data_IF_278766149168
#
_entry.id   IF_278766149168
#
_cell.length_a   1.000
_cell.length_b   1.000
_cell.length_c   1.000
_cell.angle_alpha   90.00
_cell.angle_beta   90.00
_cell.angle_gamma   90.00
#
_symmetry.space_group_name_H-M   'P 1'
#
loop_
_entity.id
_entity.type
_entity.pdbx_description
1 polymer ?
#
# COMPACT_ATOMS: atom_id res chain seq x y z
N UNK A 1 -18.85 4.73 15.03
CA UNK A 1 -17.17 4.57 15.48
C UNK A 1 -16.04 5.05 13.54
N UNK A 2 -15.10 5.75 13.49
CA UNK A 2 -14.45 5.95 12.09
C UNK A 2 -14.09 4.52 12.03
N UNK A 3 -13.78 4.18 10.79
CA UNK A 3 -13.09 2.57 10.02
C UNK A 3 -11.88 2.92 10.25
N UNK A 4 -11.10 4.00 10.03
CA UNK A 4 -10.01 4.54 10.25
C UNK A 4 -8.96 4.44 11.53
N UNK A 5 -7.89 4.15 11.65
CA UNK A 5 -6.89 4.34 12.49
C UNK A 5 -6.88 5.49 13.35
N UNK A 6 -7.19 5.70 14.86
CA UNK A 6 -6.23 7.22 15.47
C UNK A 6 -4.92 7.63 14.51
N UNK A 7 -5.37 8.98 14.57
CA UNK A 7 -3.64 9.37 14.08
C UNK A 7 -2.28 9.39 15.26
N UNK A 8 -0.92 9.09 14.65
CA UNK A 8 -0.23 9.36 15.82
C UNK A 8 0.69 10.03 15.28
N UNK A 9 2.08 10.67 16.30
CA UNK A 9 2.69 11.23 15.78
C UNK A 9 3.96 10.36 16.04
N UNK A 10 4.85 10.47 14.53
CA UNK A 10 6.30 9.44 14.46
C UNK A 10 7.79 9.76 15.99
N UNK A 11 8.03 9.06 16.04
CA UNK A 11 9.20 9.05 16.76
C UNK A 11 10.49 8.45 16.20
N UNK A 12 11.64 8.97 16.55
CA UNK A 12 12.80 8.06 17.05
C UNK A 12 13.51 7.41 17.80
N UNK A 13 12.98 7.99 18.80
CA UNK A 13 13.18 6.93 19.73
C UNK A 13 13.39 5.49 19.58
N UNK A 14 14.11 5.25 19.96
CA UNK A 14 14.78 3.54 20.04
C UNK A 14 13.51 2.90 20.62
N UNK A 15 13.17 3.14 21.97
CA UNK A 15 12.41 2.71 22.70
C UNK A 15 10.88 1.96 22.35
N UNK A 16 10.82 2.92 21.32
CA UNK A 16 9.17 2.76 20.80
C UNK A 16 9.30 1.42 19.52
N UNK A 17 10.45 1.11 19.58
CA UNK A 17 10.56 -0.11 18.48
C UNK A 17 9.44 -1.55 19.27
N UNK A 18 10.07 -1.63 20.74
CA UNK A 18 9.10 -2.82 21.44
C UNK A 18 8.05 -2.95 20.74
N UNK A 19 7.58 -3.83 21.36
CA UNK A 19 5.92 -4.46 20.71
C UNK A 19 4.95 -4.13 21.74
N UNK A 20 4.55 -2.71 21.65
CA UNK A 20 3.38 -2.39 22.10
C UNK A 20 2.22 -1.64 20.66
N UNK A 21 0.93 -1.81 21.61
CA UNK A 21 -0.18 -1.50 20.71
C UNK A 21 -0.12 0.35 20.68
N UNK A 22 0.42 1.17 21.55
CA UNK A 22 1.04 2.30 21.67
C UNK A 22 1.93 3.01 20.04
N UNK A 23 2.57 1.51 19.94
CA UNK A 23 3.71 2.50 19.08
C UNK A 23 3.52 0.99 17.61
N UNK A 24 2.42 0.48 17.42
CA UNK A 24 2.24 -0.61 16.56
C UNK A 24 2.34 0.80 15.38
N UNK A 25 1.62 1.49 15.31
CA UNK A 25 1.51 2.28 13.56
C UNK A 25 2.94 3.07 13.63
N UNK A 26 3.80 3.28 14.28
CA UNK A 26 5.43 3.44 13.98
C UNK A 26 6.26 2.18 13.61
N UNK A 27 5.91 1.36 14.29
CA UNK A 27 6.73 -0.05 13.77
C UNK A 27 5.95 -0.37 12.46
N UNK A 28 4.88 -0.41 11.87
CA UNK A 28 4.31 -0.86 10.70
C UNK A 28 5.21 -0.03 10.05
N UNK A 29 4.99 1.62 9.89
CA UNK A 29 5.82 2.50 8.85
C UNK A 29 7.16 1.93 9.06
N UNK A 30 8.26 1.91 9.99
CA UNK A 30 9.26 1.15 9.87
C UNK A 30 9.69 -0.07 9.05
N UNK A 31 9.15 -0.86 9.32
CA UNK A 31 9.54 -2.20 8.85
C UNK A 31 9.17 -2.13 7.31
N UNK A 32 8.15 -1.76 6.61
CA UNK A 32 7.65 -1.39 5.53
C UNK A 32 8.51 -0.21 4.95
N UNK A 33 8.80 0.38 5.54
CA UNK A 33 10.67 0.91 4.67
C UNK A 33 11.33 0.95 4.44
N UNK A 34 12.13 -0.42 5.46
CA UNK A 34 13.37 -1.02 5.53
C UNK A 34 12.82 -2.28 4.84
N UNK A 35 11.58 -2.41 4.82
CA UNK A 35 11.04 -3.98 3.16
C UNK A 35 11.38 -3.10 1.87
N UNK A 36 10.95 -1.91 1.69
CA UNK A 36 11.02 -0.97 0.43
C UNK A 36 12.34 -0.59 -0.13
N UNK A 37 13.12 -0.66 1.29
CA UNK A 37 14.77 0.09 0.89
C UNK A 37 15.74 -0.96 0.07
N UNK A 38 15.31 -2.77 0.64
CA UNK A 38 15.79 -3.49 -0.24
C UNK A 38 15.30 -3.50 -2.07
N UNK A 39 16.34 -3.47 -2.80
CA UNK A 39 16.44 -3.94 -4.03
C UNK A 39 16.32 -2.39 -5.10
N UNK A 40 16.11 -2.24 -6.39
CA UNK A 40 16.09 -1.30 -7.08
C UNK A 40 15.38 0.19 -7.19
N UNK A 41 14.18 -0.25 -6.30
CA UNK A 41 13.04 0.65 -6.60
C UNK A 41 13.19 1.68 -6.20
N UNK A 42 12.71 2.89 -6.43
CA UNK A 42 12.89 4.46 -5.84
C UNK A 42 11.58 4.94 -4.98
N UNK A 43 10.22 3.68 -4.52
CA UNK A 43 9.69 3.92 -3.14
C UNK A 43 9.67 4.64 -2.33
N UNK A 44 10.60 4.79 -1.50
CA UNK A 44 11.22 5.93 -0.55
C UNK A 44 11.93 7.32 -1.14
N UNK A 45 11.81 7.36 -2.44
CA UNK A 45 12.29 8.59 -3.21
C UNK A 45 11.33 10.27 -3.08
N UNK A 46 12.06 10.63 -1.89
CA UNK A 46 11.59 12.06 -1.11
C UNK A 46 10.85 11.95 -0.09
N UNK A 47 11.19 11.28 1.07
CA UNK A 47 10.95 10.76 2.01
C UNK A 47 12.01 10.87 3.29
N UNK A 48 12.93 11.50 3.15
CA UNK A 48 14.19 11.89 3.41
C UNK A 48 13.66 12.54 5.26
N UNK A 49 12.95 13.10 5.41
CA UNK A 49 12.58 13.99 6.66
C UNK A 49 11.74 12.67 6.84
N UNK A 50 10.65 12.14 6.89
CA UNK A 50 9.77 10.90 7.18
C UNK A 50 10.26 9.79 7.78
N UNK A 51 11.66 9.24 7.06
CA UNK A 51 12.47 8.45 7.48
C UNK A 51 13.31 8.81 8.83
N UNK A 52 13.90 9.87 8.80
CA UNK A 52 14.63 10.16 9.83
C UNK A 52 13.49 10.20 11.17
N UNK A 53 12.34 10.99 10.88
CA UNK A 53 11.25 11.47 11.89
C UNK A 53 10.41 9.85 12.53
N UNK A 54 10.89 8.50 11.86
CA UNK A 54 10.76 7.32 11.96
C UNK A 54 12.01 6.46 12.56
N UNK A 55 13.15 7.50 12.88
CA UNK A 55 14.41 7.05 13.46
C UNK A 55 15.26 6.07 12.46
N UNK A 56 14.98 6.61 11.25
CA UNK A 56 15.67 5.75 10.31
C UNK A 56 16.63 6.51 9.09
N UNK A 57 17.59 6.08 8.79
CA UNK A 57 18.63 6.72 8.08
C UNK A 57 18.04 7.27 6.90
N UNK A 58 18.58 8.67 6.46
CA UNK A 58 17.80 9.19 5.09
C UNK A 58 18.39 8.75 3.82
N UNK A 59 19.60 7.87 3.79
CA UNK A 59 20.00 7.26 2.63
C UNK A 59 18.90 6.23 2.12
N UNK A 60 18.15 5.58 2.81
CA UNK A 60 17.35 4.93 2.60
C UNK A 60 16.03 5.22 1.43
N UNK A 61 16.01 6.25 1.55
CA UNK A 61 14.92 7.42 0.49
C UNK A 61 16.23 7.25 -1.30
N UNK A 62 17.23 6.76 -1.14
CA UNK A 62 18.01 6.83 -2.21
C UNK A 62 18.22 5.44 -2.66
N UNK A 63 18.45 4.96 -4.16
CA UNK A 63 18.65 3.24 -3.99
C UNK A 63 19.75 2.94 -3.59
N UNK A 64 19.52 1.40 -2.91
CA UNK A 64 20.15 1.10 -2.03
C UNK A 64 21.12 0.02 -2.89
N UNK A 65 20.67 -0.49 -3.46
CA UNK A 65 21.10 -1.72 -4.34
C UNK A 65 21.10 -2.87 -3.95
N UNK A 66 20.63 -2.90 -2.57
CA UNK A 66 20.97 -3.98 -1.32
C UNK A 66 20.00 -5.25 -1.61
N UNK A 67 20.84 -6.17 -1.63
CA UNK A 67 19.96 -7.72 -1.99
C UNK A 67 19.62 -7.87 -0.82
N UNK A 68 17.88 -8.41 -0.49
CA UNK A 68 17.73 -9.21 0.37
C UNK A 68 18.43 -10.61 0.83
N UNK A 69 18.71 -11.13 -0.46
CA UNK A 69 19.36 -12.73 0.00
C UNK A 69 20.74 -12.74 0.33
N UNK A 70 21.41 -11.33 0.23
CA UNK A 70 22.87 -11.46 1.05
C UNK A 70 22.87 -10.99 2.27
N UNK A 71 22.00 -9.51 2.71
CA UNK A 71 21.58 -9.43 3.91
C UNK A 71 20.52 -10.82 4.78
N UNK A 72 19.99 -11.21 4.07
CA UNK A 72 19.65 -12.51 5.19
C UNK A 72 20.57 -13.97 5.19
N UNK A 73 21.08 -13.87 4.19
CA UNK A 73 22.65 -14.63 4.44
C UNK A 73 23.36 -14.04 5.78
N UNK A 74 23.38 -13.00 6.05
CA UNK A 74 24.10 -12.60 7.24
C UNK A 74 23.57 -12.88 8.42
N UNK A 75 22.32 -12.79 7.98
CA UNK A 75 21.51 -13.31 9.74
C UNK A 75 21.62 -14.27 10.52
N UNK A 76 22.43 -14.27 11.35
CA UNK A 76 23.10 -14.67 12.83
C UNK A 76 21.48 -15.40 13.19
N UNK A 77 21.55 -16.76 12.96
CA UNK A 77 20.48 -17.59 13.48
C UNK A 77 19.94 -17.55 15.35
N UNK A 78 21.34 -17.31 15.77
CA UNK A 78 21.68 -17.20 17.39
C UNK A 78 20.21 -16.02 17.79
N UNK A 79 20.21 -14.83 16.95
CA UNK A 79 19.64 -13.50 17.08
C UNK A 79 18.35 -13.60 17.36
N UNK A 80 17.50 -15.19 17.36
CA UNK A 80 16.39 -15.27 17.59
C UNK A 80 16.69 -15.55 19.41
N UNK A 81 17.73 -16.14 19.56
CA UNK A 81 18.13 -16.69 20.91
C UNK A 81 18.96 -16.05 21.63
N UNK A 82 19.90 -15.01 21.14
CA UNK A 82 20.48 -14.07 21.96
C UNK A 82 19.63 -13.02 22.48
N UNK A 83 19.73 -12.42 23.62
CA UNK A 83 19.02 -11.74 24.62
C UNK A 83 19.07 -10.12 23.78
N UNK A 84 19.24 -10.19 22.49
CA UNK A 84 19.03 -8.51 22.15
C UNK A 84 17.71 -8.53 22.20
N UNK A 85 17.46 -7.14 22.54
CA UNK A 85 16.24 -6.60 22.63
C UNK A 85 15.31 -6.28 21.34
N UNK A 86 14.13 -6.11 20.48
CA UNK A 86 13.82 -5.04 19.72
C UNK A 86 14.64 -3.89 19.41
N UNK A 87 14.33 -2.78 20.62
CA UNK A 87 15.01 -1.77 21.21
C UNK A 87 16.48 -1.48 20.59
N UNK A 88 17.38 -2.39 20.66
CA UNK A 88 18.59 -2.36 20.20
C UNK A 88 19.05 -2.67 19.64
N UNK A 89 18.21 -4.07 18.64
CA UNK A 89 18.33 -4.53 16.89
C UNK A 89 18.09 -2.78 16.10
N UNK A 90 16.63 -1.88 17.05
CA UNK A 90 16.21 -0.73 15.92
C UNK A 90 17.60 0.27 16.44
N UNK A 91 17.86 0.55 17.27
CA UNK A 91 19.21 1.38 17.57
C UNK A 91 20.31 1.51 16.90
N UNK A 92 20.11 -0.19 16.48
CA UNK A 92 21.56 -0.75 15.50
C UNK A 92 21.77 -0.47 13.97
N UNK A 93 20.08 -0.06 13.88
CA UNK A 93 20.36 0.13 12.62
C UNK A 93 20.68 1.40 11.55
N UNK A 94 21.14 2.33 12.72
CA UNK A 94 21.98 3.91 12.51
C UNK A 94 23.22 3.41 12.21
N UNK A 95 23.58 2.14 12.51
CA UNK A 95 25.47 2.31 12.20
C UNK A 95 25.30 0.92 10.96
N UNK A 96 26.91 1.03 10.32
CA UNK A 96 27.86 0.48 8.92
C UNK A 96 27.18 -0.91 8.55
N UNK A 97 26.19 -1.85 10.24
CA UNK A 97 25.82 -2.62 9.91
C UNK A 97 24.20 -2.92 9.49
N UNK A 98 23.60 -2.32 8.37
CA UNK A 98 22.06 -1.74 8.43
C UNK A 98 21.66 -2.80 7.82
N UNK A 99 22.17 -3.86 7.07
CA UNK A 99 21.46 -4.87 6.21
C UNK A 99 21.46 -5.93 7.22
N UNK A 100 21.78 -6.33 7.67
CA UNK A 100 21.88 -7.66 9.11
C UNK A 100 20.94 -7.16 9.90
N UNK A 101 20.94 -5.98 10.83
CA UNK A 101 19.74 -5.54 11.64
C UNK A 101 18.69 -5.21 10.91
N UNK A 102 18.48 -4.72 9.71
CA UNK A 102 17.01 -4.43 9.09
C UNK A 102 16.48 -6.27 8.81
N UNK A 103 17.22 -6.99 8.57
CA UNK A 103 16.87 -8.33 8.58
C UNK A 103 16.44 -9.06 9.48
N UNK A 104 17.12 -8.67 10.60
CA UNK A 104 16.77 -9.13 12.27
C UNK A 104 15.54 -8.08 12.81
N UNK A 105 15.69 -7.11 12.23
CA UNK A 105 14.06 -6.16 12.97
C UNK A 105 13.26 -6.84 12.40
N UNK A 106 12.63 -7.11 10.86
CA UNK A 106 11.96 -7.23 10.29
C UNK A 106 11.66 -8.80 10.99
N UNK A 107 12.61 -9.53 10.83
CA UNK A 107 12.04 -11.33 11.66
C UNK A 107 11.55 -11.19 13.18
N UNK A 108 12.38 -10.25 13.79
CA UNK A 108 11.47 -10.29 15.37
C UNK A 108 10.48 -9.15 15.20
N UNK A 109 9.73 -8.22 14.51
CA UNK A 109 8.41 -7.96 13.97
C UNK A 109 7.83 -9.00 13.38
N UNK A 110 7.81 -9.70 12.46
CA UNK A 110 6.85 -10.71 11.67
C UNK A 110 7.01 -11.41 12.76
N UNK A 111 7.65 -11.86 14.17
CA UNK A 111 7.44 -12.79 15.33
C UNK A 111 6.14 -11.93 16.22
N UNK A 112 5.87 -10.94 15.88
CA UNK A 112 4.96 -9.87 17.05
C UNK A 112 3.71 -10.34 17.30
N UNK A 113 3.08 -10.52 18.38
CA UNK A 113 1.59 -11.02 18.59
C UNK A 113 0.50 -9.58 18.96
N UNK A 114 1.06 -8.63 18.02
CA UNK A 114 0.61 -7.66 17.11
C UNK A 114 -0.02 -7.49 15.41
N UNK A 115 -0.98 -7.48 15.24
CA UNK A 115 -1.64 -7.80 14.02
C UNK A 115 -1.05 -7.16 12.88
N UNK A 116 -1.08 -5.46 13.01
CA UNK A 116 -1.30 -5.05 11.61
C UNK A 116 0.90 -4.54 12.08
N UNK A 117 1.62 -4.92 12.96
CA UNK A 117 2.90 -5.01 12.61
C UNK A 117 3.52 -6.39 12.38
N UNK A 118 2.90 -7.99 12.01
CA UNK A 118 3.22 -8.71 11.88
C UNK A 118 2.91 -8.65 10.44
N UNK A 119 1.61 -8.44 10.06
CA UNK A 119 1.34 -8.52 9.06
C UNK A 119 2.38 -7.58 7.78
N UNK A 120 2.94 -6.16 8.24
CA UNK A 120 3.59 -4.87 7.61
C UNK A 120 4.65 -6.34 7.48
N UNK A 121 5.63 -6.60 8.94
CA UNK A 121 6.77 -7.08 8.59
C UNK A 121 7.03 -8.46 7.83
N UNK A 122 5.52 -9.58 7.29
CA UNK A 122 5.08 -10.28 6.40
C UNK A 122 5.40 -9.57 4.95
N UNK A 123 4.52 -8.81 4.86
CA UNK A 123 4.40 -7.51 3.82
C UNK A 123 6.09 -7.00 3.14
N UNK A 124 6.55 -6.46 3.81
CA UNK A 124 7.82 -6.18 3.68
C UNK A 124 9.30 -7.26 3.59
N UNK A 125 9.47 -8.66 4.12
CA UNK A 125 9.56 -9.50 3.91
C UNK A 125 9.36 -9.92 2.11
N UNK A 126 8.17 -10.43 2.11
CA UNK A 126 7.79 -10.48 0.74
C UNK A 126 8.27 -9.69 -0.53
N UNK A 127 8.09 -8.49 -0.06
CA UNK A 127 8.65 -7.48 -1.13
C UNK A 127 10.13 -7.18 -1.28
N UNK A 128 10.88 -7.18 0.28
CA UNK A 128 12.54 -7.19 0.31
C UNK A 128 13.11 -8.54 -1.20
N UNK A 129 12.22 -9.41 -1.08
CA UNK A 129 12.62 -11.07 -0.99
C UNK A 129 12.59 -10.91 -2.67
N UNK A 130 12.20 -10.13 -3.02
CA UNK A 130 11.70 -10.14 -4.82
C UNK A 130 10.64 -11.36 -4.91
N UNK A 131 9.92 -12.18 -4.27
CA UNK A 131 9.11 -13.13 -4.25
C UNK A 131 7.76 -12.84 -5.39
N UNK A 132 7.31 -10.93 -5.09
CA UNK A 132 6.32 -10.56 -6.33
C UNK A 132 6.09 -11.69 -7.35
N UNK A 133 7.41 -11.88 -8.09
CA UNK A 133 6.73 -12.20 -9.61
C UNK A 133 6.87 -14.26 -9.67
N UNK A 134 7.28 -14.91 -8.32
CA UNK A 134 7.78 -16.28 -8.60
C UNK A 134 5.99 -16.87 -8.53
N UNK A 135 5.18 -16.28 -8.24
CA UNK A 135 3.56 -17.48 -8.25
C UNK A 135 3.82 -17.37 -9.38
N UNK A 136 3.94 -16.61 -10.55
CA UNK A 136 3.67 -17.29 -12.20
C UNK A 136 4.42 -18.41 -13.03
N UNK A 137 5.53 -18.84 -12.08
CA UNK A 137 6.46 -20.01 -12.99
C UNK A 137 5.41 -20.79 -12.61
N UNK A 138 4.00 -21.07 -13.74
CA UNK A 138 3.75 -22.09 -13.84
C UNK A 138 4.10 -23.08 -15.10
N UNK A 139 3.86 -24.47 -14.13
CA UNK A 139 4.85 -25.48 -15.14
C UNK A 139 6.17 -26.18 -13.76
N UNK A 140 6.89 -25.64 -12.84
CA UNK A 140 7.41 -26.16 -11.88
C UNK A 140 6.60 -27.36 -10.92
N UNK A 141 7.49 -28.57 -10.53
CA UNK A 141 6.34 -29.47 -9.38
C UNK A 141 6.21 -28.45 -8.10
N UNK A 142 5.47 -28.68 -7.78
CA UNK A 142 4.76 -27.87 -6.46
C UNK A 142 5.87 -27.94 -5.48
N UNK A 143 6.70 -27.12 -5.14
CA UNK A 143 8.28 -27.67 -4.10
C UNK A 143 7.39 -28.75 -3.18
N UNK A 144 8.24 -29.91 -3.09
CA UNK A 144 7.78 -31.17 -2.62
C UNK A 144 7.54 -31.34 -1.23
N UNK A 145 8.16 -29.62 -0.22
CA UNK A 145 7.61 -29.73 0.90
C UNK A 145 6.40 -29.04 0.78
N UNK A 146 5.69 -28.47 0.37
CA UNK A 146 4.15 -28.23 0.40
C UNK A 146 3.36 -29.17 0.35
N UNK A 147 3.71 -30.44 0.13
CA UNK A 147 3.20 -31.53 0.04
C UNK A 147 3.53 -32.66 1.26
N UNK A 148 4.44 -32.04 1.76
CA UNK A 148 5.01 -32.46 3.09
C UNK A 148 4.14 -31.51 4.47
N UNK A 149 3.86 -30.15 4.12
CA UNK A 149 2.98 -29.60 4.79
C UNK A 149 1.90 -30.08 4.76
N UNK A 150 1.14 -30.50 3.97
CA UNK A 150 -0.96 -31.35 3.62
C UNK A 150 -0.40 -32.51 4.30
N UNK A 151 0.92 -33.33 4.64
CA UNK A 151 1.03 -34.84 4.84
C UNK A 151 1.10 -34.76 6.65
N UNK A 152 1.66 -33.80 7.05
CA UNK A 152 2.39 -33.88 8.37
C UNK A 152 1.42 -33.14 9.48
N UNK A 153 0.84 -32.52 8.83
CA UNK A 153 -0.25 -31.35 9.58
C UNK A 153 0.43 -30.25 10.04
N UNK A 154 0.61 -29.08 10.52
CA UNK A 154 0.80 -28.55 11.41
C UNK A 154 0.44 -28.42 12.74
N UNK A 155 1.57 -28.97 13.55
CA UNK A 155 1.51 -29.43 15.34
C UNK A 155 0.12 -28.22 15.70
N UNK A 156 0.16 -27.17 15.24
CA UNK A 156 -1.00 -26.44 15.89
C UNK A 156 -1.80 -26.36 15.40
N UNK A 157 -2.92 -26.72 16.18
CA UNK A 157 -4.50 -26.18 15.74
C UNK A 157 -4.92 -25.44 15.94
N UNK A 158 -4.27 -24.12 15.47
CA UNK A 158 -4.61 -22.43 14.74
C UNK A 158 -6.36 -22.00 14.76
N UNK A 159 -7.24 -22.18 14.99
CA UNK A 159 -8.21 -21.99 14.78
C UNK A 159 -8.79 -21.14 13.21
N UNK A 160 -8.82 -22.13 12.06
CA UNK A 160 -9.35 -21.22 10.89
C UNK A 160 -8.24 -21.37 10.23
N UNK A 161 -6.89 -20.89 10.49
CA UNK A 161 -5.65 -21.01 9.88
C UNK A 161 -5.87 -22.39 9.00
N UNK A 162 -6.33 -24.06 9.06
CA UNK A 162 -6.14 -24.75 8.42
C UNK A 162 -7.51 -25.85 8.18
N UNK A 163 -8.66 -24.86 7.78
CA UNK A 163 -9.92 -25.53 7.08
C UNK A 163 -8.71 -25.80 5.93
N UNK A 164 -9.01 -26.77 4.86
CA UNK A 164 -7.93 -27.31 4.17
C UNK A 164 -7.70 -26.84 3.49
N UNK A 165 -6.58 -25.88 3.66
CA UNK A 165 -6.13 -24.85 2.21
C UNK A 165 -7.09 -24.21 1.13
N UNK A 166 -7.85 -23.86 1.52
CA UNK A 166 -8.92 -24.23 0.93
C UNK A 166 -8.53 -24.59 -1.12
N UNK A 167 -9.07 -25.68 -1.12
CA UNK A 167 -8.66 -26.48 -2.46
C UNK A 167 -8.12 -25.65 -3.53
N UNK A 168 -6.38 -25.25 -2.91
CA UNK A 168 -5.68 -24.51 -4.79
C UNK A 168 -5.95 -23.77 -5.08
N UNK A 169 -7.24 -22.77 -3.78
CA UNK A 169 -8.24 -21.63 -4.94
C UNK A 169 -8.13 -20.61 -4.09
N UNK A 170 -7.23 -20.60 -3.20
CA UNK A 170 -6.83 -19.72 -1.87
C UNK A 170 -4.78 -19.18 -2.90
N UNK A 171 -4.70 -19.33 -3.22
CA UNK A 171 -3.47 -19.05 -3.63
C UNK A 171 -3.82 -18.49 -5.27
N UNK A 172 -4.91 -19.09 -5.79
CA UNK A 172 -5.21 -18.37 -7.11
C UNK A 172 -6.20 -17.31 -6.67
N UNK A 173 -6.58 -16.65 -5.69
CA UNK A 173 -7.07 -15.58 -5.22
C UNK A 173 -6.05 -14.21 -6.06
N UNK A 174 -6.77 -13.94 -7.10
CA UNK A 174 -5.67 -12.92 -7.86
C UNK A 174 -6.89 -11.65 -7.46
N UNK A 175 -6.04 -11.06 -6.60
CA UNK A 175 -6.56 -9.62 -6.19
C UNK A 175 -7.66 -9.00 -7.13
N UNK A 176 -7.30 -8.79 -8.70
CA UNK A 176 -7.55 -8.79 -9.79
C UNK A 176 -8.96 -9.73 -10.36
N UNK A 177 -9.30 -10.15 -9.68
CA UNK A 177 -10.26 -11.34 -10.23
C UNK A 177 -11.55 -11.23 -9.25
N UNK A 178 -12.52 -10.68 -9.45
CA UNK A 178 -13.52 -11.14 -8.84
C UNK A 178 -14.33 -11.78 -7.82
N UNK A 179 -13.13 -12.51 -7.72
CA UNK A 179 -13.63 -13.84 -6.11
C UNK A 179 -13.98 -12.87 -4.94
N UNK A 180 -15.33 -13.42 -4.86
CA UNK A 180 -16.04 -13.20 -3.01
C UNK A 180 -14.02 -12.92 -2.03
N UNK A 181 -14.44 -12.02 -1.23
CA UNK A 181 -13.51 -12.05 -0.45
C UNK A 181 -13.70 -13.14 0.56
N UNK A 182 -12.49 -13.71 1.02
CA UNK A 182 -12.54 -14.88 1.91
C UNK A 182 -13.51 -14.71 3.49
N UNK A 183 -13.58 -15.69 3.84
CA UNK A 183 -14.50 -15.50 4.88
C UNK A 183 -13.21 -15.04 6.20
N UNK A 184 -13.83 -13.89 6.72
CA UNK A 184 -12.71 -13.42 7.63
C UNK A 184 -12.78 -14.35 9.11
N UNK A 185 -11.17 -14.24 9.00
CA UNK A 185 -10.71 -14.82 10.50
C UNK A 185 -10.42 -13.58 11.48
N UNK A 186 -10.59 -14.09 12.79
CA UNK A 186 -10.22 -13.19 14.07
C UNK A 186 -8.49 -13.48 14.09
N UNK A 187 -7.79 -12.25 14.71
CA UNK A 187 -6.55 -12.31 15.32
C UNK A 187 -6.01 -13.36 16.33
N UNK A 188 -5.49 -14.21 16.16
CA UNK A 188 -5.02 -14.88 17.64
C UNK A 188 -3.17 -14.52 17.73
N UNK A 189 -2.87 -13.76 18.57
CA UNK A 189 -1.46 -12.91 19.09
C UNK A 189 -0.39 -14.49 19.50
N UNK A 190 -1.17 -15.38 20.71
CA UNK A 190 -0.60 -16.09 21.07
C UNK A 190 -0.16 -18.08 20.06
N UNK A 191 -1.43 -17.92 19.66
CA UNK A 191 -0.99 -19.07 18.36
C UNK A 191 -0.03 -18.65 17.42
N UNK A 192 -0.43 -17.51 16.64
CA UNK A 192 0.87 -16.73 15.70
C UNK A 192 2.46 -16.62 16.53
N UNK A 193 2.75 -16.56 17.42
CA UNK A 193 3.39 -16.29 18.44
C UNK A 193 4.34 -17.78 18.52
N UNK A 194 3.20 -18.54 18.39
CA UNK A 194 3.96 -19.55 19.24
C UNK A 194 4.34 -20.51 17.41
N UNK A 195 3.85 -20.23 16.66
CA UNK A 195 4.12 -20.54 15.34
C UNK A 195 5.07 -19.79 14.78
N UNK A 196 4.94 -18.51 15.07
CA UNK A 196 6.47 -18.04 14.72
C UNK A 196 7.81 -18.11 15.38
N UNK A 197 8.01 -18.91 16.71
CA UNK A 197 8.66 -19.23 17.61
C UNK A 197 9.49 -20.13 17.11
N UNK A 198 8.45 -21.28 16.65
CA UNK A 198 9.38 -22.82 16.48
C UNK A 198 9.39 -23.25 14.77
N UNK A 199 9.07 -22.23 14.13
CA UNK A 199 9.00 -21.82 12.57
C UNK A 199 10.86 -21.30 12.43
N UNK A 200 11.13 -20.90 13.61
CA UNK A 200 12.45 -19.94 13.14
C UNK A 200 13.40 -20.32 14.30
N UNK A 201 13.20 -21.71 14.65
CA UNK A 201 13.91 -22.39 15.71
C UNK A 201 14.67 -23.10 14.76
N UNK A 202 16.43 -23.13 15.30
CA UNK A 202 17.56 -23.84 14.02
C UNK A 202 16.96 -25.31 14.19
N UNK A 203 16.72 -25.94 14.74
CA UNK A 203 16.71 -27.45 14.69
C UNK A 203 15.44 -27.81 14.56
N UNK A 204 14.41 -26.84 14.09
CA UNK A 204 12.95 -28.00 13.77
C UNK A 204 12.43 -27.65 12.61
N UNK A 205 13.04 -27.52 11.46
CA UNK A 205 13.29 -27.81 9.93
C UNK A 205 14.21 -27.89 9.29
N UNK A 206 14.82 -28.73 8.19
CA UNK A 206 15.73 -28.58 6.79
C UNK A 206 15.62 -27.10 5.97
N UNK A 207 16.77 -26.49 5.95
CA UNK A 207 16.49 -25.68 5.08
C UNK A 207 17.14 -24.08 5.29
N UNK A 208 17.81 -23.33 4.55
CA UNK A 208 18.25 -22.10 4.67
C UNK A 208 17.19 -21.32 5.57
N UNK A 209 18.19 -20.50 5.66
CA UNK A 209 17.49 -19.42 6.89
C UNK A 209 16.81 -18.40 6.11
N UNK A 210 16.81 -18.00 4.61
CA UNK A 210 16.20 -17.08 4.45
C UNK A 210 14.58 -17.75 3.48
N UNK A 211 14.89 -18.79 3.28
CA UNK A 211 13.62 -19.88 2.49
C UNK A 211 12.91 -19.82 3.86
N UNK A 212 13.37 -20.00 5.00
CA UNK A 212 12.64 -20.06 6.20
C UNK A 212 11.52 -18.73 6.25
N UNK A 213 11.90 -17.72 6.73
CA UNK A 213 11.54 -16.37 6.53
C UNK A 213 10.96 -16.01 5.90
N UNK A 214 11.17 -16.02 4.60
CA UNK A 214 10.26 -16.06 3.72
C UNK A 214 9.13 -16.86 3.32
N UNK A 215 8.74 -17.90 3.91
CA UNK A 215 7.94 -19.58 4.09
C UNK A 215 6.74 -19.13 5.32
N UNK A 216 6.89 -18.18 6.41
CA UNK A 216 6.74 -17.68 7.45
C UNK A 216 5.89 -16.56 7.16
N UNK A 217 6.77 -15.51 6.41
CA UNK A 217 6.35 -14.39 5.75
C UNK A 217 4.85 -14.70 5.15
N UNK A 218 5.22 -15.58 4.05
CA UNK A 218 3.84 -15.85 3.24
C UNK A 218 2.78 -16.55 3.81
N UNK A 219 2.42 -17.42 5.09
CA UNK A 219 2.02 -17.50 5.59
C UNK A 219 1.18 -16.47 6.34
N UNK A 220 2.19 -16.00 7.31
CA UNK A 220 1.76 -14.62 7.93
C UNK A 220 0.23 -13.63 6.71
N UNK A 221 1.05 -13.65 5.73
CA UNK A 221 0.16 -12.39 4.61
C UNK A 221 -0.94 -13.25 3.93
N UNK A 222 -1.34 -14.54 3.81
CA UNK A 222 -2.17 -15.42 3.82
C UNK A 222 -3.47 -15.35 4.58
N UNK A 223 -2.79 -15.05 6.17
CA UNK A 223 -4.02 -14.87 7.03
C UNK A 223 -4.32 -13.58 7.20
N UNK A 224 -3.38 -12.42 6.65
CA UNK A 224 -3.44 -11.04 7.08
C UNK A 224 -4.63 -10.83 5.79
N UNK A 225 -4.61 -11.62 4.64
CA UNK A 225 -5.81 -10.94 3.71
C UNK A 225 -7.09 -11.50 4.15
N UNK A 226 -7.27 -12.09 5.62
CA UNK A 226 -8.52 -12.70 5.97
C UNK A 226 -8.79 -12.08 7.29
N UNK A 227 -7.64 -10.99 7.39
CA UNK A 227 -8.39 -10.13 8.96
C UNK A 227 -9.45 -9.30 8.88
N UNK A 228 -10.00 -9.05 9.93
CA UNK A 228 -11.25 -8.09 9.92
C UNK A 228 -11.02 -6.68 10.04
N UNK A 229 -9.32 -6.22 10.32
CA UNK A 229 -9.15 -5.20 10.25
C UNK A 229 -8.72 -4.91 8.65
N UNK A 230 -9.24 -3.80 8.11
CA UNK A 230 -8.78 -3.12 6.93
C UNK A 230 -7.67 -3.17 6.82
N UNK A 231 -7.10 -2.65 7.20
CA UNK A 231 -5.39 -1.83 6.95
C UNK A 231 -4.69 -3.30 6.92
N UNK A 232 -4.41 -3.67 7.78
CA UNK A 232 -3.97 -5.49 7.71
C UNK A 232 -4.20 -6.12 6.60
N UNK A 233 -5.51 -5.89 6.04
CA UNK A 233 -5.76 -6.65 4.55
C UNK A 233 -4.86 -5.78 3.22
N UNK A 234 -5.01 -4.47 3.60
CA UNK A 234 -4.53 -3.50 2.51
C UNK A 234 -2.74 -3.52 2.33
N UNK A 235 -2.51 -4.01 3.13
CA UNK A 235 -1.02 -3.95 3.85
C UNK A 235 -0.58 -5.37 2.69
N UNK A 236 -1.48 -6.26 3.51
CA UNK A 236 -1.02 -7.77 2.62
C UNK A 236 -1.44 -7.68 1.61
N UNK A 237 -2.46 -7.29 0.87
CA UNK A 237 -2.76 -7.33 -1.09
C UNK A 237 -2.13 -6.18 -1.49
N UNK A 238 -1.30 -5.16 -1.29
CA UNK A 238 -0.42 -4.43 -1.52
C UNK A 238 0.84 -5.04 -1.89
N UNK A 239 1.41 -5.64 -0.65
CA UNK A 239 2.53 -7.14 -0.76
C UNK A 239 2.28 -7.55 -2.23
N UNK A 240 1.15 -8.36 -2.00
CA UNK A 240 1.26 -9.12 -3.12
C UNK A 240 0.82 -8.83 -4.85
N UNK A 241 0.31 -7.55 -4.80
CA UNK A 241 -0.31 -6.91 -5.90
C UNK A 241 0.97 -6.87 -6.86
N UNK A 242 0.75 -7.24 -7.89
CA UNK A 242 1.72 -6.96 -9.39
C UNK A 242 2.03 -5.69 -9.63
N UNK A 243 2.86 -5.15 -9.26
CA UNK A 243 3.11 -3.69 -10.00
C UNK A 243 3.60 -4.20 -11.05
N UNK A 244 3.18 -3.99 -12.62
CA UNK A 244 3.47 -3.89 -13.27
C UNK A 244 4.91 -3.61 -13.49
N UNK A 245 5.42 -4.45 -14.17
CA UNK A 245 7.00 -4.03 -14.76
C UNK A 245 7.86 -2.99 -15.88
N UNK A 246 6.17 -2.36 -15.99
CA UNK A 246 6.37 -1.21 -17.13
C UNK A 246 5.68 -0.05 -16.61
N UNK A 247 6.28 0.44 -16.61
CA UNK A 247 6.23 2.13 -16.61
C UNK A 247 6.21 2.40 -18.12
N UNK A 248 5.45 1.49 -19.23
CA UNK A 248 5.63 1.85 -20.29
C UNK A 248 5.73 3.61 -20.71
N UNK A 249 6.55 3.84 -21.24
CA UNK A 249 6.60 5.38 -21.65
C UNK A 249 5.12 5.82 -21.69
N UNK A 250 5.24 6.93 -20.79
CA UNK A 250 3.36 7.92 -20.73
C UNK A 250 2.94 7.84 -22.02
N UNK A 251 2.41 7.11 -22.50
CA UNK A 251 1.58 7.07 -23.58
C UNK A 251 1.55 8.69 -24.30
N UNK A 252 2.39 9.04 -25.04
CA UNK A 252 2.48 9.92 -25.96
C UNK A 252 1.05 10.96 -26.32
N UNK A 253 -0.47 10.53 -25.92
CA UNK A 253 -1.51 11.62 -25.89
C UNK A 253 -1.19 12.76 -25.60
N UNK A 254 -1.45 13.81 -26.39
CA UNK A 254 -1.60 15.29 -26.01
C UNK A 254 -1.97 15.71 -24.96
N UNK A 255 -1.68 16.59 -24.11
CA UNK A 255 -2.18 17.25 -23.47
C UNK A 255 -3.87 17.40 -23.42
N UNK A 256 -4.66 16.71 -22.53
CA UNK A 256 -5.57 17.39 -22.40
C UNK A 256 -6.25 18.41 -22.35
N UNK A 257 -7.41 18.72 -23.26
CA UNK A 257 -8.43 20.02 -23.86
C UNK A 257 -8.80 20.79 -22.78
N UNK A 258 -8.23 21.85 -22.04
CA UNK A 258 -9.27 22.58 -21.06
C UNK A 258 -11.11 22.55 -21.03
N UNK A 259 -11.59 22.38 -20.58
CA UNK A 259 -13.19 22.62 -20.39
C UNK A 259 -13.88 24.22 -21.66
N UNK A 260 -14.87 23.80 -21.92
CA UNK A 260 -15.49 25.26 -22.73
C UNK A 260 -15.75 25.86 -21.24
N UNK A 261 -15.49 27.01 -21.13
CA UNK A 261 -15.47 28.21 -20.01
C UNK A 261 -17.17 28.72 -20.66
N UNK A 262 -17.86 28.65 -18.94
CA UNK A 262 -19.01 29.16 -18.55
C UNK A 262 -20.34 28.19 -19.23
N UNK A 263 -19.71 26.29 -19.44
CA UNK A 263 -20.23 25.06 -19.61
C UNK A 263 -20.48 24.49 -18.13
N UNK A 264 -22.29 24.82 -18.02
CA UNK A 264 -22.67 23.56 -17.00
C UNK A 264 -21.39 22.14 -16.51
N UNK A 265 -20.33 22.23 -15.92
CA UNK A 265 -19.17 21.16 -15.66
C UNK A 265 -20.18 20.43 -14.02
N UNK A 266 -19.21 19.29 -14.27
CA UNK A 266 -19.88 18.41 -13.19
C UNK A 266 -18.45 17.63 -12.81
N UNK A 267 -18.18 17.91 -11.55
CA UNK A 267 -17.32 16.86 -10.73
C UNK A 267 -17.59 15.77 -10.32
N UNK A 268 -16.69 14.64 -10.55
CA UNK A 268 -16.76 13.48 -9.63
C UNK A 268 -15.40 12.70 -9.38
N UNK A 269 -15.75 11.45 -8.99
CA UNK A 269 -14.94 10.95 -7.76
C UNK A 269 -14.47 9.45 -8.78
N UNK A 270 -13.18 8.91 -8.60
CA UNK A 270 -12.66 7.71 -9.23
C UNK A 270 -12.19 7.00 -8.28
N UNK A 271 -12.59 5.70 -7.34
CA UNK A 271 -12.31 5.25 -6.31
C UNK A 271 -10.79 4.20 -6.67
N UNK A 272 -10.08 3.98 -5.53
CA UNK A 272 -8.65 3.33 -6.10
C UNK A 272 -8.88 1.93 -6.38
N UNK A 273 -7.87 0.96 -6.07
CA UNK A 273 -7.60 -0.40 -6.42
C UNK A 273 -8.99 -1.21 -5.03
N UNK A 274 -9.70 -2.30 -5.98
CA UNK A 274 -10.55 -2.91 -5.11
C UNK A 274 -11.78 -1.44 -4.14
N UNK A 275 -12.00 -0.25 -4.48
CA UNK A 275 -12.69 0.65 -4.19
C UNK A 275 -13.99 0.43 -4.76
N UNK A 276 -14.37 -0.30 -5.84
CA UNK A 276 -15.54 -0.70 -6.24
C UNK A 276 -16.29 -1.35 -5.18
N UNK A 277 -15.53 -2.61 -4.13
CA UNK A 277 -15.87 -2.83 -2.92
C UNK A 277 -16.36 -2.16 -1.46
N UNK A 278 -16.13 -0.67 -1.75
CA UNK A 278 -16.48 0.24 -1.15
C UNK A 278 -17.47 0.88 -1.15
N UNK A 279 -18.30 1.77 -0.49
CA UNK A 279 -19.05 2.90 -0.66
C UNK A 279 -18.98 4.19 -0.42
N UNK A 280 -17.78 4.12 -0.36
CA UNK A 280 -17.54 6.04 0.06
C UNK A 280 -17.56 7.16 -0.74
N UNK A 281 -17.33 6.43 -2.03
CA UNK A 281 -17.46 7.24 -3.02
C UNK A 281 -18.72 7.83 -4.02
N UNK A 282 -19.42 6.43 -3.77
CA UNK A 282 -21.14 6.49 -4.78
C UNK A 282 -21.83 7.52 -4.06
N UNK A 283 -22.56 8.14 -4.97
CA UNK A 283 -23.83 8.69 -4.45
C UNK A 283 -24.72 8.35 -3.05
N UNK A 284 -24.56 9.72 -2.11
CA UNK A 284 -25.54 9.41 -1.15
C UNK A 284 -24.47 8.68 0.33
N UNK A 285 -23.07 8.22 -0.31
CA UNK A 285 -22.02 7.74 0.75
C UNK A 285 -21.07 8.94 1.68
N UNK A 286 -20.68 8.83 2.51
CA UNK A 286 -20.13 9.40 3.62
C UNK A 286 -19.26 10.67 3.04
N UNK A 287 -18.22 9.91 2.14
CA UNK A 287 -16.86 11.03 1.47
C UNK A 287 -17.93 11.55 0.26
N UNK A 288 -18.51 11.54 -0.67
CA UNK A 288 -19.32 11.94 -1.44
C UNK A 288 -20.17 13.20 -0.83
N UNK A 289 -21.14 12.65 -0.34
CA UNK A 289 -21.75 13.87 0.77
C UNK A 289 -21.05 14.82 1.56
N UNK A 290 -19.90 14.71 2.00
CA UNK A 290 -18.89 15.47 2.43
C UNK A 290 -18.51 16.37 1.30
N UNK A 291 -17.63 16.06 0.35
CA UNK A 291 -17.72 16.51 -0.69
C UNK A 291 -18.80 17.53 -1.57
N UNK A 292 -20.09 17.02 -1.52
CA UNK A 292 -21.24 17.87 -2.15
C UNK A 292 -21.54 18.91 -1.48
N UNK A 293 -21.41 18.97 -0.28
CA UNK A 293 -21.68 19.60 0.75
C UNK A 293 -20.30 20.86 1.31
N UNK A 294 -19.51 20.19 1.49
CA UNK A 294 -18.11 20.96 1.47
C UNK A 294 -17.20 21.87 0.70
N UNK A 295 -17.08 20.79 -0.39
CA UNK A 295 -15.99 20.72 -1.84
C UNK A 295 -16.78 21.36 -2.49
N UNK A 296 -17.59 20.44 -3.36
CA UNK A 296 -17.54 20.71 -5.21
C UNK A 296 -19.38 20.36 -4.96
N UNK A 297 -20.23 21.33 -4.94
CA UNK A 297 -21.97 21.22 -4.73
C UNK A 297 -22.29 20.58 -6.56
N UNK A 298 -21.30 20.81 -7.39
CA UNK A 298 -21.64 20.46 -8.58
C UNK A 298 -21.60 18.69 -8.98
N UNK A 299 -21.33 17.86 -7.86
CA UNK A 299 -20.32 16.70 -7.83
C UNK A 299 -21.50 15.60 -8.45
N UNK A 300 -21.36 14.61 -9.24
CA UNK A 300 -21.75 13.68 -9.82
C UNK A 300 -22.56 12.96 -9.07
N UNK A 301 -24.57 12.95 -9.07
CA UNK A 301 -25.22 12.27 -8.09
C UNK A 301 -26.42 11.25 -8.54
N UNK A 302 -25.99 11.27 -10.16
CA UNK A 302 -26.95 10.92 -10.40
C UNK A 302 -26.97 9.23 -10.80
N UNK A 303 -27.68 8.60 -10.90
CA UNK A 303 -27.06 6.86 -11.24
C UNK A 303 -26.40 6.73 -12.46
N UNK A 304 -25.68 5.37 -12.25
CA UNK A 304 -24.56 5.07 -12.84
C UNK A 304 -23.20 5.98 -12.76
N UNK A 305 -22.96 5.99 -11.41
CA UNK A 305 -21.37 6.82 -11.45
C UNK A 305 -20.25 6.10 -12.48
N UNK A 306 -19.53 6.50 -12.30
CA UNK A 306 -18.20 5.64 -13.18
C UNK A 306 -17.58 4.42 -11.84
N UNK A 307 -17.38 3.15 -12.40
CA UNK A 307 -16.53 2.54 -11.59
C UNK A 307 -15.76 1.62 -12.30
N UNK A 308 -14.61 0.96 -12.09
CA UNK A 308 -13.67 0.25 -12.45
C UNK A 308 -13.43 -1.29 -11.82
N UNK A 309 -12.74 -1.87 -12.72
CA UNK A 309 -12.10 -2.95 -11.70
C UNK A 309 -11.34 -2.86 -10.17
N UNK A 310 -10.72 -1.54 -10.04
CA UNK A 310 -10.02 -1.63 -8.96
C UNK A 310 -8.62 -2.71 -8.98
N UNK A 311 -8.47 -3.02 -10.54
CA UNK A 311 -7.43 -4.14 -10.57
C UNK A 311 -6.02 -3.34 -10.95
N UNK A 312 -5.44 -4.04 -10.16
CA UNK A 312 -3.68 -3.18 -9.91
C UNK A 312 -3.00 -3.24 -11.24
N UNK A 313 -3.43 -4.20 -11.97
CA UNK A 313 -2.64 -4.37 -12.99
C UNK A 313 -2.38 -2.94 -14.12
N UNK A 314 -1.51 -2.50 -15.00
CA UNK A 314 -1.53 -1.68 -15.79
C UNK A 314 -2.25 -1.97 -16.80
N UNK A 315 -2.19 -2.63 -18.01
CA UNK A 315 -3.78 -2.88 -18.65
C UNK A 315 -4.73 -2.44 -18.47
N UNK A 316 -5.56 -2.90 -17.17
CA UNK A 316 -6.55 -3.05 -16.77
C UNK A 316 -6.78 -1.07 -16.05
N UNK A 317 -5.81 -0.60 -15.66
CA UNK A 317 -5.61 1.01 -15.33
C UNK A 317 -5.78 1.79 -16.71
N UNK A 318 -5.25 1.46 -17.85
CA UNK A 318 -5.22 1.65 -19.27
C UNK A 318 -6.53 1.54 -19.83
N UNK A 319 -7.48 0.50 -19.73
CA UNK A 319 -8.64 0.21 -19.65
C UNK A 319 -9.81 0.98 -19.23
N UNK A 320 -9.61 1.65 -18.04
CA UNK A 320 -10.43 2.11 -16.79
C UNK A 320 -10.19 3.25 -17.59
N UNK A 321 -9.18 4.04 -17.90
CA UNK A 321 -9.30 5.10 -18.17
C UNK A 321 -9.79 5.36 -19.26
N UNK A 322 -9.64 4.61 -20.23
CA UNK A 322 -10.57 4.73 -21.94
C UNK A 322 -11.86 4.66 -21.62
N UNK A 323 -12.31 3.76 -20.76
CA UNK A 323 -13.98 3.92 -20.39
C UNK A 323 -14.20 4.96 -19.33
N UNK A 324 -13.21 5.15 -18.65
CA UNK A 324 -13.78 6.85 -18.22
C UNK A 324 -13.75 7.67 -19.15
N UNK A 325 -12.86 7.81 -20.02
CA UNK A 325 -13.10 9.06 -20.89
C UNK A 325 -14.51 8.97 -22.07
N UNK A 326 -15.26 7.83 -22.11
CA UNK A 326 -16.10 7.34 -23.15
C UNK A 326 -17.22 7.99 -22.05
N UNK A 327 -17.08 7.99 -20.70
CA UNK A 327 -18.22 7.70 -19.52
C UNK A 327 -18.63 9.34 -19.73
N UNK A 328 -16.75 9.81 -19.51
CA UNK A 328 -17.16 11.78 -19.16
C UNK A 328 -18.03 12.13 -20.40
N UNK A 329 -17.73 12.03 -21.58
CA UNK A 329 -17.91 12.10 -23.49
C UNK A 329 -19.67 12.02 -23.28
N UNK A 330 -19.70 11.00 -22.42
CA UNK A 330 -21.64 11.05 -22.64
C UNK A 330 -22.00 11.64 -21.09
N UNK A 331 -21.54 11.80 -19.98
CA UNK A 331 -22.39 12.45 -18.81
C UNK A 331 -21.99 13.98 -18.88
N UNK A 332 -20.81 14.46 -19.26
CA UNK A 332 -20.22 15.75 -19.46
C UNK A 332 -19.50 15.80 -20.75
N UNK A 333 -20.40 16.47 -21.77
CA UNK A 333 -19.43 16.65 -23.00
C UNK A 333 -18.81 17.87 -23.23
N UNK A 334 -19.19 18.95 -22.14
CA UNK A 334 -18.47 20.02 -21.81
C UNK A 334 -16.93 20.40 -21.20
N UNK A 335 -16.84 18.85 -20.45
CA UNK A 335 -15.65 18.82 -19.45
C UNK A 335 -15.77 18.33 -18.05
N UNK A 336 -14.90 17.61 -17.42
CA UNK A 336 -15.14 17.68 -16.09
C UNK A 336 -14.73 18.72 -15.21
N UNK A 337 -15.15 19.20 -14.36
CA UNK A 337 -14.74 20.40 -13.66
C UNK A 337 -13.93 19.93 -12.77
N UNK A 338 -14.15 19.19 -11.45
CA UNK A 338 -12.59 18.61 -10.84
C UNK A 338 -13.02 17.10 -10.32
N UNK A 339 -12.19 16.73 -10.68
CA UNK A 339 -11.86 15.02 -10.79
C UNK A 339 -11.37 14.55 -9.56
N UNK A 340 -11.84 13.69 -8.55
CA UNK A 340 -11.08 13.36 -7.29
C UNK A 340 -10.79 12.03 -7.39
N UNK A 341 -9.51 11.51 -7.17
CA UNK A 341 -8.80 10.06 -7.74
C UNK A 341 -7.99 9.76 -6.24
N UNK A 342 -8.86 9.12 -6.16
CA UNK A 342 -8.04 8.24 -4.68
C UNK A 342 -7.27 6.60 -5.66
N UNK A 343 -5.99 6.70 -4.29
CA UNK A 343 -5.11 5.71 -5.08
C UNK A 343 -4.72 5.74 -6.62
N UNK A 344 -4.87 4.41 -7.02
CA UNK A 344 -4.44 4.77 -8.59
C UNK A 344 -5.94 4.98 -9.24
N UNK A 345 -7.17 5.03 -8.65
CA UNK A 345 -8.17 6.20 -9.31
C UNK A 345 -7.48 7.41 -9.97
N UNK A 346 -7.04 7.91 -9.08
CA UNK A 346 -5.73 9.41 -9.27
C UNK A 346 -4.95 9.31 -10.85
N UNK A 347 -4.24 7.71 -10.83
CA UNK A 347 -4.04 7.53 -12.15
C UNK A 347 -4.57 7.72 -13.29
N UNK A 348 -6.19 6.88 -13.17
CA UNK A 348 -6.75 6.66 -14.23
C UNK A 348 -7.31 8.02 -14.58
N UNK A 349 -7.48 9.12 -13.55
CA UNK A 349 -7.93 10.23 -13.75
C UNK A 349 -7.22 10.98 -15.00
N UNK A 350 -5.52 10.74 -14.67
CA UNK A 350 -4.42 11.53 -15.29
C UNK A 350 -4.31 11.04 -16.78
N UNK A 351 -4.57 9.76 -16.74
CA UNK A 351 -4.57 8.90 -17.89
C UNK A 351 -5.42 9.64 -18.79
N UNK A 352 -7.06 9.25 -18.04
CA UNK A 352 -8.13 9.48 -19.08
C UNK A 352 -7.98 11.38 -19.71
N UNK A 353 -7.07 12.19 -18.81
CA UNK A 353 -6.62 13.55 -19.62
C UNK A 353 -5.38 13.70 -20.05
N UNK A 354 -4.66 12.31 -20.59
CA UNK A 354 -3.51 12.61 -21.60
C UNK A 354 -4.62 11.67 -22.54
N UNK A 355 -5.31 10.91 -22.25
CA UNK A 355 -6.32 10.36 -23.74
C UNK A 355 -7.54 11.17 -23.84
N UNK A 356 -7.12 13.20 -24.31
CA UNK A 356 -8.19 13.75 -24.50
C UNK A 356 -9.05 14.16 -23.21
N UNK A 357 -9.46 13.76 -22.39
CA UNK A 357 -10.53 14.21 -21.85
C UNK A 357 -10.47 15.67 -21.12
N UNK A 358 -11.43 15.83 -21.11
CA UNK A 358 -11.32 17.67 -20.66
C UNK A 358 -12.10 17.86 -19.10
N UNK A 359 -10.66 17.84 -18.42
CA UNK A 359 -10.61 17.42 -16.72
C UNK A 359 -10.33 19.20 -16.61
N UNK A 360 -10.53 19.83 -15.92
CA UNK A 360 -9.94 21.24 -15.55
C UNK A 360 -9.04 21.32 -14.60
N UNK A 361 -9.17 20.31 -12.94
CA UNK A 361 -8.69 20.14 -11.96
C UNK A 361 -8.62 18.76 -11.54
N UNK A 362 -7.51 18.06 -11.25
CA UNK A 362 -7.56 16.76 -10.25
C UNK A 362 -7.46 17.05 -9.04
N UNK A 363 -7.96 16.23 -8.43
CA UNK A 363 -7.54 15.82 -6.80
C UNK A 363 -7.17 14.51 -6.60
N UNK A 364 -5.76 14.20 -6.38
CA UNK A 364 -5.08 13.19 -5.89
C UNK A 364 -5.25 12.78 -4.61
N UNK A 365 -5.83 11.56 -4.05
CA UNK A 365 -6.20 11.49 -2.58
C UNK A 365 -4.78 10.19 -2.23
N UNK A 366 -3.84 10.38 -1.95
CA UNK A 366 -3.28 9.05 -1.59
C UNK A 366 -2.18 8.57 -3.13
N UNK A 367 -2.85 9.27 -4.20
CA UNK A 367 -2.13 8.62 -5.40
C UNK A 367 -0.90 8.54 -5.60
N UNK A 368 -0.23 7.28 -6.18
CA UNK A 368 1.22 7.03 -6.39
C UNK A 368 1.50 8.33 -7.44
N UNK A 369 2.46 8.88 -7.13
CA UNK A 369 3.89 9.96 -8.05
C UNK A 369 4.23 9.36 -9.66
N UNK A 370 3.24 8.52 -9.78
CA UNK A 370 3.77 7.44 -10.92
C UNK A 370 3.89 8.19 -12.27
N UNK A 371 4.95 7.55 -13.55
CA UNK A 371 4.97 8.55 -14.16
C UNK A 371 3.82 9.82 -15.08
N UNK A 372 3.02 8.76 -14.79
CA UNK A 372 1.70 9.33 -15.77
C UNK A 372 0.98 10.86 -15.17
N UNK A 373 1.12 10.51 -13.54
CA UNK A 373 0.59 11.59 -13.02
C UNK A 373 1.92 12.79 -12.71
N UNK A 374 3.21 12.45 -12.83
CA UNK A 374 4.24 13.58 -13.22
C UNK A 374 4.20 14.03 -14.14
N UNK A 375 3.87 13.44 -15.35
CA UNK A 375 3.39 13.89 -16.31
C UNK A 375 2.47 15.09 -17.08
N UNK A 376 1.68 14.86 -16.45
CA UNK A 376 -0.11 15.37 -15.98
C UNK A 376 0.27 16.84 -15.55
N UNK A 377 1.03 16.57 -14.68
CA UNK A 377 1.52 17.86 -13.80
C UNK A 377 2.67 18.81 -14.35
N UNK A 378 3.40 18.19 -15.54
CA UNK A 378 4.54 18.88 -16.12
C UNK A 378 4.06 19.60 -17.15
N UNK A 379 2.83 19.07 -17.67
CA UNK A 379 1.88 19.33 -19.23
C UNK A 379 1.10 20.41 -18.51
N UNK A 380 1.24 20.82 -17.41
CA UNK A 380 0.23 21.85 -16.81
C UNK A 380 -1.23 21.58 -16.69
N UNK A 381 -1.28 20.73 -16.03
CA UNK A 381 -3.43 20.08 -15.62
C UNK A 381 -2.96 20.58 -14.18
N UNK A 382 -3.87 21.45 -14.03
CA UNK A 382 -4.16 21.83 -12.35
C UNK A 382 -4.45 20.81 -11.20
N UNK A 383 -3.38 20.55 -10.28
CA UNK A 383 -3.56 19.22 -9.36
C UNK A 383 -3.44 19.72 -7.89
N UNK A 384 -4.10 18.78 -7.34
CA UNK A 384 -3.78 19.04 -5.93
C UNK A 384 -3.86 17.87 -5.63
N UNK A 385 -2.55 17.85 -4.57
CA UNK A 385 -2.14 16.52 -4.47
C UNK A 385 -2.00 16.13 -2.64
N UNK A 386 -3.14 15.58 -2.47
CA UNK A 386 -3.13 15.13 -0.58
C UNK A 386 -3.12 14.14 -0.18
N UNK A 387 -1.99 13.93 0.26
CA UNK A 387 -1.13 12.62 0.77
C UNK A 387 -0.74 12.41 2.22
N UNK A 388 -0.44 11.13 2.84
CA UNK A 388 0.26 11.09 4.02
C UNK A 388 1.99 11.31 3.97
N UNK A 389 1.88 11.57 5.17
CA UNK A 389 3.54 11.54 5.46
C UNK A 389 4.16 10.45 4.92
N UNK A 390 4.02 9.49 5.22
CA UNK A 390 4.26 8.11 5.02
C UNK A 390 2.98 7.18 4.56
N UNK A 391 3.35 6.85 3.53
CA UNK A 391 1.89 6.00 2.77
C UNK A 391 2.78 4.25 3.38
N UNK A 392 2.34 3.88 3.68
CA UNK A 392 3.04 2.39 3.87
C UNK A 392 2.12 1.26 2.78
N UNK A 393 1.23 1.38 2.57
CA UNK A 393 0.74 0.52 1.30
C UNK A 393 1.63 1.13 -0.18
N UNK A 394 1.60 2.80 -0.63
CA UNK A 394 2.60 3.18 -1.78
C UNK A 394 4.05 2.56 -1.48
N UNK A 395 4.55 2.33 0.12
CA UNK A 395 6.24 2.14 0.07
C UNK A 395 6.23 0.30 -0.62
N UNK A 396 4.92 -0.23 0.20
CA UNK A 396 5.26 -1.80 -0.27
C UNK A 396 4.77 -1.86 -1.76
N UNK A 397 3.76 -1.67 -2.23
CA UNK A 397 3.94 -1.75 -3.87
C UNK A 397 5.54 -1.00 -4.37
N UNK A 398 6.08 -0.20 -3.67
CA UNK A 398 7.79 -0.12 -4.25
C UNK A 398 7.09 0.95 -5.69
N UNK A 399 5.98 2.02 -5.20
CA UNK A 399 5.69 3.10 -6.25
C UNK A 399 6.24 4.50 -5.08
N UNK A 400 6.62 5.32 -6.42
CA UNK A 400 6.87 6.55 -5.73
C UNK A 400 5.75 7.40 -5.18
N UNK A 401 5.89 8.16 -3.47
CA UNK A 401 5.01 9.02 -3.09
C UNK A 401 5.54 10.60 -3.14
N UNK A 402 6.19 10.84 -3.85
CA UNK A 402 6.38 12.24 -3.98
C UNK A 402 6.34 12.90 -5.20
N UNK A 403 5.24 13.71 -6.18
CA UNK A 403 5.41 14.33 -6.93
C UNK A 403 6.74 15.63 -7.11
N UNK A 404 8.25 15.43 -7.04
CA UNK A 404 8.77 16.27 -6.65
C UNK A 404 9.05 17.14 -7.96
N UNK A 405 8.31 18.09 -7.46
CA UNK A 405 8.22 19.49 -8.58
C UNK A 405 8.08 20.75 -7.91
N UNK A 406 9.14 21.91 -8.08
CA UNK A 406 7.94 23.38 -7.83
C UNK A 406 7.11 23.76 -8.80
N UNK A 407 6.16 23.01 -9.28
CA UNK A 407 5.01 23.17 -10.44
C UNK A 407 3.95 24.09 -9.97
N UNK A 408 3.90 25.26 -10.72
CA UNK A 408 2.86 26.80 -10.32
C UNK A 408 1.24 26.12 -10.59
N UNK A 409 1.04 24.90 -11.40
CA UNK A 409 0.04 24.45 -11.07
C UNK A 409 -0.26 23.13 -10.55
N UNK A 410 0.52 22.94 -8.97
CA UNK A 410 0.70 22.14 -8.09
C UNK A 410 0.56 22.62 -6.75
N UNK A 411 -0.69 22.24 -6.05
CA UNK A 411 -0.91 22.34 -4.57
C UNK A 411 -0.54 20.91 -3.83
N UNK A 412 0.87 20.67 -2.95
CA UNK A 412 0.92 19.56 -2.31
C UNK A 412 -0.03 20.29 -0.86
N UNK A 413 -0.82 18.92 -0.49
CA UNK A 413 -1.08 19.19 0.49
C UNK A 413 -0.64 17.46 1.98
N UNK A 414 0.49 17.67 2.54
CA UNK A 414 1.06 16.73 3.41
C UNK A 414 0.39 16.99 4.38
N UNK A 415 -0.59 15.84 4.94
CA UNK A 415 -1.18 15.77 6.30
C UNK A 415 -0.62 15.98 7.68
N UNK A 416 -0.60 16.63 8.48
CA UNK A 416 0.16 16.93 9.51
C UNK A 416 0.48 15.38 10.52
N UNK A 417 -0.62 15.21 10.60
CA UNK A 417 -1.33 14.30 11.58
C UNK A 417 -0.75 12.62 10.56
N UNK A 418 0.54 11.63 11.28
CA UNK A 418 0.35 10.41 10.50
C UNK A 418 -0.62 9.48 10.41
N UNK A 419 -1.56 8.32 9.75
CA UNK A 419 -2.31 7.46 9.69
C UNK A 419 -1.55 6.25 9.04
N UNK A 420 -2.27 5.30 9.38
CA UNK A 420 -1.87 4.12 9.15
C UNK A 420 -3.14 4.17 7.51
N UNK A 421 -3.94 4.68 7.46
CA UNK A 421 -5.05 4.00 6.73
C UNK A 421 -4.59 4.54 5.42
N UNK A 422 -4.17 4.04 4.19
CA UNK A 422 -3.97 4.37 2.54
C UNK A 422 -5.38 5.36 2.52
N UNK A 423 -6.50 5.07 2.77
CA UNK A 423 -8.01 5.66 2.85
C UNK A 423 -8.37 7.30 3.11
N UNK A 424 -7.32 7.28 4.67
CA UNK A 424 -7.21 8.54 5.15
C UNK A 424 -7.65 9.95 4.85
N UNK A 425 -7.43 10.03 3.43
CA UNK A 425 -6.75 11.02 2.51
C UNK A 425 -8.60 11.07 1.85
N UNK A 426 -9.57 10.37 2.49
CA UNK A 426 -10.80 10.36 1.42
C UNK A 426 -11.91 10.16 3.04
N UNK A 427 -11.17 10.36 3.81
CA UNK A 427 -12.26 10.61 4.97
C UNK A 427 -12.53 11.87 5.93
N UNK A 428 -13.72 11.78 5.85
CA UNK A 428 -14.35 13.14 5.83
C UNK A 428 -14.11 13.79 7.48
N UNK A 429 -13.80 13.11 8.53
CA UNK A 429 -13.29 13.44 9.88
C UNK A 429 -11.71 13.73 9.92
N UNK A 430 -10.90 13.67 8.66
CA UNK A 430 -9.70 13.74 8.58
C UNK A 430 -9.54 15.17 7.74
N UNK A 431 -10.36 15.41 6.59
CA UNK A 431 -10.72 16.38 6.04
C UNK A 431 -11.06 17.99 7.07
N UNK A 432 -11.93 17.10 7.91
CA UNK A 432 -12.62 18.42 8.88
C UNK A 432 -11.50 18.38 10.34
N UNK A 433 -11.06 17.89 10.45
CA UNK A 433 -10.12 17.89 11.58
C UNK A 433 -9.17 18.43 10.90
N UNK A 434 -8.40 18.41 9.89
CA UNK A 434 -6.99 19.14 9.56
C UNK A 434 -7.38 20.27 8.24
N UNK A 435 -8.57 20.65 8.34
CA UNK A 435 -8.85 22.27 7.57
C UNK A 435 -8.48 22.15 6.30
N UNK A 436 -8.58 20.34 5.34
CA UNK A 436 -8.14 20.51 4.27
C UNK A 436 -8.51 21.12 2.52
N UNK A 437 -10.25 21.88 3.18
CA UNK A 437 -10.25 22.38 2.34
C UNK A 437 -9.96 23.56 2.10
N UNK A 438 -9.50 24.35 2.94
CA UNK A 438 -8.55 25.32 3.02
C UNK A 438 -7.30 25.55 2.35
N UNK A 439 -6.54 24.14 3.01
CA UNK A 439 -5.66 24.38 3.06
C UNK A 439 -5.26 23.72 0.98
N UNK A 440 -6.45 23.34 1.17
CA UNK A 440 -6.26 22.65 -0.90
C UNK A 440 -6.69 23.91 -1.30
N UNK A 441 -6.85 24.73 -1.00
CA UNK A 441 -7.60 26.00 -1.79
C UNK A 441 -9.15 25.19 -2.86
N UNK A 442 -9.56 24.70 -1.55
CA UNK A 442 -10.98 23.84 -2.76
C UNK A 442 -12.14 24.84 -2.61
#
# INVERSE_FOLDING_TARGET
MSEYDPPFEPTSSPETARQSVEFESINVCRVVALGAAFGSARGLSGLERELQAMGLPEYLAGNSDWSWDDAARQFDRGVFVEDRSREETFAALRTDAWPAGAVTFLVQVLGSGLERESAAAAAAIWVASGRRNVIERRGGPRRRWYRLWDLYGFPFDLPGAFEPWGAAADWTYNPDLETPPPRTLGWSPGGWQMAARELLQPDAYPGDSPERIEELAAARLSLAMRSEDPITRQLAMAALARVGSGDDDAEGGGAGRAPIPGAVSVSTIIHGTWGWKGDWWRPSASFHDYVRQEVRANIYSRGAPFSWSGAYSDPQRRVAAEDFRRWAEEISPRGIDTLLGHSYGGEVAVRAWSLGTKIQEVVLLSTPASQHVRFAVESGLKTIDIRLPFDPVLALARTPQRIRRKATNLTEVVLPQWHLSHGATHDPDVWQSENLVQRALL
#
